data_IF_329355725192
#
_entry.id   IF_329355725192
#
_cell.length_a   1.000
_cell.length_b   1.000
_cell.length_c   1.000
_cell.angle_alpha   90.00
_cell.angle_beta   90.00
_cell.angle_gamma   90.00
#
_symmetry.space_group_name_H-M   'P 1'
#
loop_
_entity.id
_entity.type
_entity.pdbx_description
1 polymer ?
#
# COMPACT_ATOMS: atom_id res chain seq x y z
N UNK A 1 -13.55 41.86 25.07
CA UNK A 1 -12.83 41.76 23.60
C UNK A 1 -12.09 41.20 23.40
N UNK A 2 -11.92 40.02 22.99
CA UNK A 2 -10.70 39.44 22.15
C UNK A 2 -11.69 38.48 20.99
N UNK A 3 -11.39 39.07 19.88
CA UNK A 3 -11.53 38.68 18.24
C UNK A 3 -11.86 37.18 17.90
N UNK A 4 -12.90 37.29 17.44
CA UNK A 4 -13.59 36.11 16.37
C UNK A 4 -12.65 36.10 15.21
N UNK A 5 -11.62 35.13 15.09
CA UNK A 5 -10.89 35.09 13.77
C UNK A 5 -11.26 33.85 12.75
N UNK A 6 -12.50 34.11 12.17
CA UNK A 6 -13.20 33.00 11.19
C UNK A 6 -11.96 33.86 9.97
N UNK A 7 -11.76 32.27 9.72
CA UNK A 7 -11.17 31.90 8.62
C UNK A 7 -11.52 31.43 7.87
N UNK A 8 -12.34 31.97 6.74
CA UNK A 8 -12.39 31.16 5.19
C UNK A 8 -11.41 30.92 4.55
N UNK A 9 -11.36 29.75 3.52
CA UNK A 9 -10.64 29.66 2.67
C UNK A 9 -9.41 28.53 2.44
N UNK A 10 -10.38 27.37 2.13
CA UNK A 10 -9.67 26.38 1.70
C UNK A 10 -8.71 25.35 1.79
N UNK A 11 -8.75 23.64 1.07
CA UNK A 11 -8.04 23.18 2.32
C UNK A 11 -6.33 22.60 1.69
N UNK A 12 -5.01 23.31 1.31
CA UNK A 12 -3.96 22.56 0.88
C UNK A 12 -2.86 22.73 1.70
N UNK A 13 -3.03 22.22 2.93
CA UNK A 13 -1.98 22.18 3.64
C UNK A 13 -2.35 20.93 4.55
N UNK A 14 -2.79 19.66 3.49
CA UNK A 14 -2.57 18.63 4.32
C UNK A 14 -1.10 18.23 4.51
N UNK A 15 -0.76 18.58 5.81
CA UNK A 15 0.33 17.69 6.28
C UNK A 15 -0.23 16.41 6.96
N UNK A 16 0.34 15.27 5.86
CA UNK A 16 0.05 13.96 6.24
C UNK A 16 1.27 13.79 7.06
N UNK A 17 1.36 14.18 8.42
CA UNK A 17 2.58 13.86 9.22
C UNK A 17 1.29 13.61 10.82
N UNK A 18 0.98 12.57 10.28
CA UNK A 18 0.85 11.36 11.21
C UNK A 18 -0.29 10.51 11.07
N UNK A 19 0.79 9.40 10.15
CA UNK A 19 -0.06 7.56 10.16
C UNK A 19 0.59 7.04 10.58
N UNK A 20 0.79 6.76 11.98
CA UNK A 20 1.19 5.81 13.10
C UNK A 20 1.22 4.19 12.17
N UNK A 21 2.17 3.48 11.02
CA UNK A 21 1.94 2.48 10.49
C UNK A 21 3.05 2.74 9.47
N UNK A 22 4.35 2.61 10.59
CA UNK A 22 6.01 2.56 9.98
C UNK A 22 5.99 1.57 9.46
N UNK A 23 5.88 1.74 8.16
CA UNK A 23 6.32 0.50 6.59
C UNK A 23 6.29 1.57 5.55
N UNK A 24 7.59 1.73 5.20
CA UNK A 24 7.88 2.71 4.04
C UNK A 24 6.65 2.64 3.16
N UNK A 25 5.74 3.29 2.59
CA UNK A 25 4.25 3.41 1.72
C UNK A 25 5.29 3.48 0.56
N UNK A 26 6.13 3.54 -0.03
CA UNK A 26 6.99 3.80 -0.89
C UNK A 26 6.64 2.93 -2.37
N UNK A 27 6.29 3.88 -2.51
CA UNK A 27 5.60 3.19 -4.41
C UNK A 27 6.97 1.90 -4.92
N UNK A 28 8.06 2.41 -4.71
CA UNK A 28 9.60 1.05 -4.97
C UNK A 28 9.90 0.52 -4.52
N UNK A 29 9.24 0.55 -2.59
CA UNK A 29 9.64 -1.25 -1.97
C UNK A 29 8.49 -2.41 -1.67
N UNK A 30 7.70 -1.87 -2.37
CA UNK A 30 6.42 -2.91 -2.37
C UNK A 30 6.38 -3.61 -3.44
N UNK A 31 5.93 -4.98 -3.84
CA UNK A 31 5.39 -5.25 -4.87
C UNK A 31 4.09 -4.62 -5.95
N UNK A 32 4.16 -4.89 -6.64
CA UNK A 32 2.45 -4.22 -7.69
C UNK A 32 1.32 -4.58 -7.48
N UNK A 33 1.03 -5.85 -6.71
CA UNK A 33 -0.26 -6.70 -5.98
C UNK A 33 -0.09 -5.12 -4.58
N UNK A 34 0.59 -5.15 -3.78
CA UNK A 34 0.62 -4.39 -2.63
C UNK A 34 0.58 -2.78 -2.82
N UNK A 35 0.89 -2.59 -4.05
CA UNK A 35 0.91 -1.14 -4.15
C UNK A 35 -0.14 -0.64 -4.91
N UNK A 36 -1.61 -1.85 -5.65
CA UNK A 36 -2.73 -1.56 -5.99
C UNK A 36 -3.51 -1.31 -4.84
N UNK A 37 -3.46 -2.16 -3.95
CA UNK A 37 -4.32 -1.75 -2.55
C UNK A 37 -3.58 -0.68 -1.94
N UNK A 38 -2.58 -0.64 -1.68
CA UNK A 38 -1.99 1.43 -1.07
C UNK A 38 -2.48 2.51 -1.88
N UNK A 39 -2.80 2.28 -2.93
CA UNK A 39 -3.37 3.33 -3.54
C UNK A 39 -5.08 3.20 -3.43
N UNK A 40 -5.70 2.52 -3.24
CA UNK A 40 -6.77 2.01 -3.45
C UNK A 40 -7.25 2.68 -1.29
N UNK A 41 -6.48 2.11 -0.72
CA UNK A 41 -6.48 3.16 0.85
C UNK A 41 -6.07 4.57 0.50
N UNK A 42 -5.31 5.03 0.10
CA UNK A 42 -4.98 6.45 -0.22
C UNK A 42 -5.93 6.60 -0.67
N UNK A 43 -6.62 6.21 -1.86
CA UNK A 43 -7.83 6.73 -2.36
C UNK A 43 -9.20 7.03 -1.09
N UNK A 44 -9.39 6.14 -0.38
CA UNK A 44 -10.26 6.07 1.10
C UNK A 44 -10.24 7.23 1.44
N UNK A 45 -8.56 7.36 1.80
CA UNK A 45 -8.35 8.42 2.94
C UNK A 45 -8.07 9.87 2.39
N UNK A 46 -8.51 10.14 1.03
CA UNK A 46 -8.55 11.18 0.27
C UNK A 46 -10.18 11.49 0.10
N UNK A 47 -11.11 10.78 -0.01
CA UNK A 47 -12.19 10.74 -0.25
C UNK A 47 -13.09 11.05 1.42
N UNK A 48 -12.35 10.46 2.72
CA UNK A 48 -12.90 10.40 3.76
C UNK A 48 -12.03 10.76 4.95
N UNK A 49 -11.52 12.43 4.57
CA UNK A 49 -10.47 12.57 5.32
C UNK A 49 -11.03 12.56 6.58
N UNK A 50 -12.34 12.85 7.26
CA UNK A 50 -12.96 12.74 8.61
C UNK A 50 -13.08 10.80 8.98
N UNK A 51 -13.21 10.32 8.04
CA UNK A 51 -13.26 9.00 8.17
C UNK A 51 -12.48 8.35 8.85
N UNK A 52 -11.18 8.58 8.73
CA UNK A 52 -10.09 8.35 9.35
C UNK A 52 -10.06 7.86 10.86
N UNK A 53 -11.15 9.09 11.40
CA UNK A 53 -11.26 8.87 12.58
C UNK A 53 -12.84 7.67 13.24
N UNK A 54 -12.92 7.34 11.85
CA UNK A 54 -14.15 6.32 12.68
C UNK A 54 -13.95 5.04 11.91
N UNK A 55 -13.05 4.68 11.88
CA UNK A 55 -12.22 3.59 11.16
C UNK A 55 -12.74 2.85 9.40
N UNK A 56 -13.45 4.31 8.98
CA UNK A 56 -13.89 4.40 7.90
C UNK A 56 -13.19 3.19 6.38
N UNK A 57 -12.07 3.43 6.50
CA UNK A 57 -11.14 2.17 5.50
C UNK A 57 -10.43 1.42 6.26
N UNK A 58 -10.88 0.75 7.50
CA UNK A 58 -10.38 -0.01 8.17
C UNK A 58 -10.21 -1.49 7.46
N UNK A 59 -11.18 -1.66 6.70
CA UNK A 59 -11.07 -2.94 5.65
C UNK A 59 -9.63 -2.96 4.73
N UNK A 60 -9.76 -1.84 3.69
CA UNK A 60 -8.58 -1.21 3.14
C UNK A 60 -7.28 -1.17 3.63
N UNK A 61 -7.28 -0.64 5.45
CA UNK A 61 -5.79 -0.54 5.98
C UNK A 61 -5.51 -2.41 6.34
N UNK A 62 -6.18 -3.22 6.42
CA UNK A 62 -6.47 -4.40 7.01
C UNK A 62 -5.54 -5.05 6.16
N UNK A 63 -6.35 -5.05 4.58
CA UNK A 63 -5.98 -5.71 3.47
C UNK A 63 -4.48 -5.27 3.37
N UNK A 64 -4.07 -3.93 3.36
CA UNK A 64 -2.68 -3.72 2.79
C UNK A 64 -1.68 -4.20 3.92
N UNK A 65 -2.37 -4.06 5.16
CA UNK A 65 -1.40 -4.65 6.80
C UNK A 65 -1.25 -6.06 5.85
N UNK A 66 -2.24 -6.90 5.59
CA UNK A 66 -1.65 -8.59 5.37
C UNK A 66 -1.07 -8.22 4.30
N UNK A 67 -0.89 -7.70 3.13
CA UNK A 67 0.15 -7.87 2.10
C UNK A 67 1.43 -7.60 2.38
N UNK A 68 1.22 -6.76 3.38
CA UNK A 68 2.51 -5.74 3.53
C UNK A 68 3.59 -6.97 4.38
N UNK A 69 2.87 -7.91 5.46
CA UNK A 69 3.08 -8.90 6.33
C UNK A 69 3.61 -9.53 5.31
N UNK A 70 2.96 -10.59 4.53
CA UNK A 70 3.41 -11.60 3.60
C UNK A 70 4.32 -10.81 2.64
N UNK A 71 4.53 -9.92 1.91
CA UNK A 71 5.46 -9.43 1.55
C UNK A 71 6.98 -9.28 2.23
N UNK A 72 6.87 -8.67 3.63
CA UNK A 72 8.11 -9.32 4.55
C UNK A 72 8.12 -10.64 4.72
N UNK A 73 7.68 -11.31 4.82
CA UNK A 73 8.12 -12.69 5.49
C UNK A 73 8.50 -13.54 3.63
N UNK A 74 8.40 -13.18 2.73
CA UNK A 74 8.87 -13.53 1.20
C UNK A 74 10.45 -12.56 1.41
N UNK A 75 10.59 -11.85 1.33
CA UNK A 75 11.84 -10.88 1.35
C UNK A 75 12.84 -11.70 2.70
N UNK A 76 12.05 -11.85 3.81
CA UNK A 76 13.03 -12.81 5.01
C UNK A 76 13.10 -14.33 4.16
N UNK A 77 12.17 -14.80 3.56
CA UNK A 77 12.58 -16.39 3.24
C UNK A 77 13.71 -16.15 1.81
N UNK A 78 13.59 -15.17 0.83
CA UNK A 78 14.61 -14.87 0.26
C UNK A 78 15.91 -13.91 0.49
N UNK A 79 16.51 -14.15 1.54
CA UNK A 79 17.63 -13.47 2.12
C UNK A 79 18.13 -14.28 2.75
N UNK A 80 18.98 -15.22 2.15
CA UNK A 80 20.08 -16.39 2.81
C UNK A 80 21.23 -15.46 3.57
N UNK A 81 21.57 -15.67 4.67
CA UNK A 81 22.71 -15.04 5.88
C UNK A 81 24.04 -15.02 4.70
N UNK A 82 24.49 -15.72 4.03
CA UNK A 82 25.67 -16.13 3.22
C UNK A 82 25.59 -15.69 1.63
N UNK A 83 24.49 -15.39 1.19
CA UNK A 83 24.24 -15.44 -0.91
C UNK A 83 25.14 -13.99 -0.67
N UNK A 84 24.97 -13.56 -2.04
CA UNK A 84 24.57 -12.27 -2.73
C UNK A 84 23.16 -11.89 -2.32
N UNK A 85 22.61 -10.47 -1.96
CA UNK A 85 21.50 -10.34 -2.17
C UNK A 85 20.70 -10.67 -3.23
N UNK A 86 20.08 -11.72 -3.77
CA UNK A 86 19.02 -11.77 -4.96
C UNK A 86 17.91 -10.66 -5.33
N UNK A 87 17.86 -10.55 -6.01
CA UNK A 87 17.10 -9.14 -6.83
C UNK A 87 15.82 -9.07 -6.19
N UNK A 88 14.69 -8.08 -5.72
CA UNK A 88 13.99 -8.66 -5.17
C UNK A 88 12.36 -8.67 -5.87
N UNK A 89 12.06 -9.57 -6.02
CA UNK A 89 10.90 -9.93 -7.10
C UNK A 89 9.43 -8.69 -7.10
N UNK A 90 9.57 -7.94 -8.48
CA UNK A 90 8.92 -6.89 -8.49
C UNK A 90 7.53 -7.46 -8.27
N UNK A 91 7.10 -8.83 -8.37
CA UNK A 91 5.82 -9.20 -8.24
C UNK A 91 5.91 -10.55 -6.99
N UNK A 92 4.53 -10.21 -6.12
CA UNK A 92 4.23 -11.41 -5.16
C UNK A 92 3.99 -12.76 -5.57
N UNK A 93 4.38 -13.83 -5.73
CA UNK A 93 4.16 -15.08 -5.99
C UNK A 93 2.07 -15.74 -5.60
N UNK A 94 1.73 -16.13 -6.59
CA UNK A 94 0.46 -16.83 -6.52
C UNK A 94 -0.03 -17.43 -5.33
N UNK A 95 0.85 -17.96 -4.72
CA UNK A 95 0.84 -18.92 -3.20
C UNK A 95 0.70 -17.98 -2.46
N UNK A 96 1.33 -16.46 -2.05
CA UNK A 96 1.66 -15.64 -1.09
C UNK A 96 0.40 -14.65 -1.05
N UNK A 97 -0.88 -14.81 -2.33
CA UNK A 97 -1.76 -13.88 -2.46
C UNK A 97 -2.91 -13.69 -1.53
N UNK A 98 -3.60 -12.74 -0.99
CA UNK A 98 -4.09 -12.82 0.37
C UNK A 98 -5.47 -13.10 -0.60
N UNK A 99 -6.80 -13.20 0.54
CA UNK A 99 -8.06 -13.55 0.25
C UNK A 99 -8.71 -12.29 -1.13
N UNK A 100 -8.22 -11.05 -1.03
CA UNK A 100 -8.42 -9.73 -1.52
C UNK A 100 -7.57 -9.99 -2.67
N UNK A 101 -6.50 -10.47 -2.48
CA UNK A 101 -5.84 -10.32 -4.10
C UNK A 101 -6.05 -11.17 -4.64
N UNK A 102 -6.59 -12.61 -4.22
CA UNK A 102 -6.97 -13.88 -5.38
C UNK A 102 -8.74 -13.26 -5.57
N UNK A 103 -9.31 -12.74 -5.02
CA UNK A 103 -10.78 -11.92 -5.74
C UNK A 103 -10.51 -11.22 -6.24
N UNK A 104 -9.88 -10.29 -6.10
CA UNK A 104 -9.45 -8.96 -7.01
C UNK A 104 -9.10 -9.48 -8.63
N UNK A 105 -7.91 -10.36 -8.28
CA UNK A 105 -7.40 -11.21 -9.82
C UNK A 105 -8.92 -12.04 -10.77
N UNK A 106 -9.58 -12.74 -9.74
CA UNK A 106 -10.90 -13.25 -10.36
C UNK A 106 -11.86 -12.47 -10.64
N UNK A 107 -11.85 -11.29 -10.41
CA UNK A 107 -12.72 -9.97 -10.57
C UNK A 107 -12.51 -9.29 -11.82
N UNK A 108 -10.75 -9.68 -12.12
CA UNK A 108 -9.97 -9.02 -13.23
C UNK A 108 -10.00 -7.44 -12.85
N UNK A 109 -10.15 -6.85 -11.49
CA UNK A 109 -9.89 -5.91 -11.18
C UNK A 109 -8.61 -5.58 -11.56
N UNK A 110 -7.37 -6.50 -11.03
CA UNK A 110 -6.28 -6.79 -10.74
C UNK A 110 -5.48 -7.18 -11.98
N UNK A 111 -5.46 -6.40 -12.85
CA UNK A 111 -4.39 -7.04 -13.95
C UNK A 111 -3.01 -6.61 -13.91
N UNK A 112 -2.26 -7.81 -13.24
CA UNK A 112 -0.86 -7.68 -13.40
C UNK A 112 -0.60 -8.63 -14.83
N UNK A 113 0.47 -7.75 -15.57
CA UNK A 113 1.01 -8.56 -17.14
C UNK A 113 2.22 -8.91 -16.94
N UNK A 114 2.89 -10.19 -17.23
CA UNK A 114 4.04 -11.26 -16.77
C UNK A 114 5.24 -9.93 -17.28
N UNK A 115 4.93 -9.16 -18.03
CA UNK A 115 5.78 -8.48 -18.63
C UNK A 115 6.07 -6.95 -17.22
N UNK A 116 5.03 -6.75 -16.77
CA UNK A 116 5.33 -5.93 -15.76
C UNK A 116 6.18 -6.65 -14.55
N UNK A 117 6.42 -7.80 -14.04
CA UNK A 117 7.02 -8.25 -13.29
C UNK A 117 8.52 -8.42 -13.38
N UNK A 118 8.80 -8.50 -15.00
CA UNK A 118 10.00 -9.02 -15.23
C UNK A 118 10.90 -7.35 -15.88
N UNK A 119 10.31 -6.37 -15.95
CA UNK A 119 11.20 -5.61 -16.23
C UNK A 119 12.22 -5.23 -16.27
N UNK A 120 13.08 -5.77 -17.41
CA UNK A 120 14.67 -5.18 -17.53
C UNK A 120 15.12 -4.26 -17.31
N UNK A 121 16.29 -4.18 -16.02
CA UNK A 121 16.71 -2.87 -15.98
C UNK A 121 17.80 -2.95 -17.29
N UNK A 122 17.88 -1.48 -17.71
CA UNK A 122 18.50 -1.39 -18.87
C UNK A 122 20.16 -0.47 -18.49
#
# INVERSE_FOLDING_TARGET
MAKLLIIFGTPVEVFIEEQNMQADLSYYSHTIECNFLIKRLQQCYANHPVGKFFAYCDKEASDVALCCHEERNLKRKNNPRYSPRQEESRCLPESSYTATLKKLKEEGVLIVRPEDCEQRRF
#
